data_IF_693339614651
#
_entry.id   IF_693339614651
#
_cell.length_a   1.000
_cell.length_b   1.000
_cell.length_c   1.000
_cell.angle_alpha   90.00
_cell.angle_beta   90.00
_cell.angle_gamma   90.00
#
_symmetry.space_group_name_H-M   'P 1'
#
loop_
_entity.id
_entity.type
_entity.pdbx_description
1 polymer ?
#
# COMPACT_ATOMS: atom_id res chain seq x y z
N UNK A 1 28.41 57.97 -49.80
CA UNK A 1 27.55 57.37 -49.88
C UNK A 1 27.45 55.73 -48.58
N UNK A 2 26.22 56.87 -47.39
CA UNK A 2 25.46 56.83 -47.19
C UNK A 2 25.15 55.09 -47.28
N UNK A 3 24.28 54.32 -45.88
CA UNK A 3 23.54 54.94 -44.65
C UNK A 3 23.90 53.89 -43.19
N UNK A 4 23.55 54.72 -42.26
CA UNK A 4 23.46 54.22 -40.81
C UNK A 4 21.92 53.55 -41.15
N UNK A 5 22.26 52.19 -40.08
CA UNK A 5 21.35 51.27 -39.29
C UNK A 5 21.33 51.45 -37.88
N UNK A 6 20.84 52.02 -37.20
CA UNK A 6 20.51 51.64 -35.67
C UNK A 6 18.89 51.08 -35.17
N UNK A 7 19.28 49.57 -34.36
CA UNK A 7 18.51 48.85 -33.54
C UNK A 7 18.80 48.03 -32.93
N UNK A 8 19.23 48.32 -32.13
CA UNK A 8 18.53 47.84 -30.37
C UNK A 8 18.20 46.69 -29.87
N UNK A 9 18.56 45.87 -29.17
CA UNK A 9 17.82 45.19 -27.87
C UNK A 9 18.13 43.90 -28.02
N UNK A 10 18.81 42.88 -27.25
CA UNK A 10 18.44 42.48 -26.15
C UNK A 10 17.60 41.17 -26.19
N UNK A 11 18.35 40.49 -24.48
CA UNK A 11 17.77 39.08 -24.53
C UNK A 11 19.07 37.81 -24.55
N UNK A 12 19.43 37.50 -23.51
CA UNK A 12 19.52 36.60 -23.00
C UNK A 12 18.38 35.30 -23.74
N UNK A 13 18.83 33.78 -24.30
CA UNK A 13 18.13 32.49 -23.30
C UNK A 13 18.34 31.69 -24.49
N UNK A 14 19.41 30.83 -24.14
CA UNK A 14 19.74 29.73 -25.01
C UNK A 14 19.82 28.19 -24.55
N UNK A 15 19.84 28.23 -22.87
CA UNK A 15 20.12 26.97 -22.07
C UNK A 15 18.63 26.32 -21.59
N UNK A 16 17.44 26.63 -22.49
CA UNK A 16 15.93 26.11 -22.03
C UNK A 16 16.04 24.97 -22.88
N UNK A 17 16.59 24.78 -24.13
CA UNK A 17 16.28 23.73 -24.56
C UNK A 17 16.65 22.15 -24.83
N UNK A 18 17.66 22.16 -23.55
CA UNK A 18 18.26 21.10 -23.58
C UNK A 18 17.90 20.98 -22.17
N UNK A 19 17.31 21.26 -20.98
CA UNK A 19 17.00 20.64 -19.92
C UNK A 19 15.78 20.11 -20.48
N UNK A 20 14.91 20.41 -21.20
CA UNK A 20 13.23 20.01 -21.80
C UNK A 20 13.65 18.54 -22.40
N UNK A 21 14.35 18.38 -22.73
CA UNK A 21 15.00 16.66 -23.22
C UNK A 21 15.10 15.88 -22.94
N UNK A 22 15.78 16.22 -21.59
CA UNK A 22 16.66 15.46 -20.55
C UNK A 22 15.85 14.99 -19.29
N UNK A 23 14.48 16.01 -19.15
CA UNK A 23 13.62 15.32 -18.06
C UNK A 23 12.79 14.59 -18.36
N UNK A 24 12.92 14.70 -20.05
CA UNK A 24 11.56 13.63 -20.68
C UNK A 24 12.06 12.31 -20.86
N UNK A 25 13.32 12.24 -21.11
CA UNK A 25 14.02 10.88 -20.97
C UNK A 25 14.08 9.89 -19.97
N UNK A 26 13.34 9.86 -18.78
CA UNK A 26 13.77 9.33 -17.52
C UNK A 26 12.07 9.03 -16.94
N UNK A 27 11.06 9.34 -17.90
CA UNK A 27 9.79 8.80 -18.25
C UNK A 27 9.47 7.85 -18.40
N UNK A 28 10.48 6.98 -19.18
CA UNK A 28 9.97 5.98 -20.05
C UNK A 28 10.89 4.64 -19.44
N UNK A 29 10.64 4.29 -18.54
CA UNK A 29 10.74 3.22 -17.63
C UNK A 29 9.77 2.95 -16.54
N UNK A 30 8.47 3.15 -16.81
CA UNK A 30 7.24 2.60 -16.09
C UNK A 30 7.16 1.12 -15.97
N UNK A 31 7.85 0.60 -15.76
CA UNK A 31 8.19 -1.04 -15.46
C UNK A 31 6.15 -1.47 -15.37
N UNK A 32 5.70 -2.16 -15.97
CA UNK A 32 4.89 -2.82 -16.00
C UNK A 32 4.49 -3.18 -14.54
N UNK A 33 3.27 -2.53 -14.07
CA UNK A 33 3.19 -3.30 -12.66
C UNK A 33 2.56 -4.15 -13.00
N UNK A 34 3.30 -5.34 -12.53
CA UNK A 34 3.34 -6.53 -12.22
C UNK A 34 1.69 -6.37 -11.44
N UNK A 35 0.71 -7.44 -11.50
CA UNK A 35 -0.24 -6.89 -10.93
C UNK A 35 -0.12 -7.47 -9.65
N UNK A 36 0.44 -6.96 -8.22
CA UNK A 36 0.97 -7.34 -7.50
C UNK A 36 -0.26 -7.54 -6.53
N UNK A 37 -0.21 -9.44 -6.49
CA UNK A 37 -1.24 -10.29 -5.22
C UNK A 37 -0.99 -10.04 -4.22
N UNK A 38 -1.87 -9.94 -3.33
CA UNK A 38 -1.47 -9.93 -1.54
C UNK A 38 -2.34 -11.62 -1.42
N UNK A 39 -1.71 -12.13 -0.38
CA UNK A 39 -2.57 -13.15 0.31
C UNK A 39 -2.53 -13.01 1.67
N UNK A 40 -3.69 -12.47 2.01
CA UNK A 40 -3.43 -12.39 3.80
C UNK A 40 -4.74 -12.83 4.57
N UNK A 41 -4.35 -13.09 5.68
CA UNK A 41 -5.81 -13.44 6.60
C UNK A 41 -5.93 -12.38 7.81
N UNK A 42 -7.21 -12.24 7.56
CA UNK A 42 -7.04 -10.98 8.91
C UNK A 42 -8.35 -11.43 10.40
N UNK A 43 -8.39 -10.53 10.97
CA UNK A 43 -9.43 -10.94 12.01
C UNK A 43 -10.22 -9.58 12.64
N UNK A 44 -11.20 -9.86 12.67
CA UNK A 44 -12.30 -8.50 12.79
C UNK A 44 -12.76 -8.63 14.20
N UNK A 45 -12.54 -7.73 14.68
CA UNK A 45 -12.71 -7.17 16.45
C UNK A 45 -13.76 -5.46 16.31
N UNK A 46 -14.68 -5.74 17.38
CA UNK A 46 -15.40 -4.43 17.70
C UNK A 46 -14.42 -3.51 18.22
N UNK A 47 -13.74 -3.83 19.68
CA UNK A 47 -12.83 -3.11 20.34
C UNK A 47 -10.97 -3.40 20.41
N UNK A 48 -10.59 -2.48 20.35
CA UNK A 48 -9.24 -2.46 20.23
C UNK A 48 -8.47 -3.08 21.47
N UNK A 49 -8.91 -3.60 22.63
CA UNK A 49 -8.73 -4.18 23.55
C UNK A 49 -8.91 -5.14 23.45
N UNK A 50 -9.94 -6.03 22.46
CA UNK A 50 -10.16 -7.49 22.00
C UNK A 50 -8.58 -7.71 20.90
N UNK A 51 -8.62 -6.75 20.23
CA UNK A 51 -7.83 -6.74 19.23
C UNK A 51 -6.40 -6.71 19.78
N UNK A 52 -5.48 -6.43 20.34
CA UNK A 52 -4.23 -5.91 21.30
C UNK A 52 -4.07 -7.37 22.06
N UNK A 53 -5.70 -7.97 22.83
CA UNK A 53 -5.33 -9.12 23.82
C UNK A 53 -5.54 -10.22 22.90
N UNK A 54 -6.11 -10.48 21.72
CA UNK A 54 -5.72 -11.47 20.56
C UNK A 54 -4.49 -11.29 20.03
N UNK A 55 -3.50 -10.13 19.58
CA UNK A 55 -2.35 -10.06 19.35
C UNK A 55 -1.53 -10.39 20.05
N UNK A 56 -1.45 -10.38 21.62
CA UNK A 56 -0.53 -10.60 22.42
C UNK A 56 -0.51 -12.42 22.43
N UNK A 57 -2.20 -12.84 22.95
CA UNK A 57 -1.96 -14.64 22.27
C UNK A 57 -1.11 -14.83 21.41
N UNK A 58 -1.63 -14.23 20.19
CA UNK A 58 -0.82 -14.72 18.93
C UNK A 58 0.75 -14.76 18.54
N UNK A 59 0.98 -13.77 19.29
CA UNK A 59 3.02 -13.30 19.58
C UNK A 59 3.03 -14.66 20.48
N UNK A 60 2.49 -14.66 21.94
CA UNK A 60 2.64 -15.76 22.38
C UNK A 60 2.44 -17.03 22.24
N UNK A 61 2.18 -17.40 20.73
CA UNK A 61 2.23 -18.75 19.84
C UNK A 61 0.65 -19.44 19.33
N UNK A 62 -0.33 -18.26 19.75
CA UNK A 62 -1.62 -19.17 19.58
C UNK A 62 -1.81 -19.03 17.81
N UNK A 63 -2.49 -19.77 17.51
CA UNK A 63 -2.90 -19.79 16.21
C UNK A 63 -3.62 -19.12 15.84
N UNK A 64 -3.47 -18.19 14.59
CA UNK A 64 -3.68 -17.00 13.95
C UNK A 64 -5.61 -17.60 13.80
N UNK A 65 -5.45 -18.95 12.68
CA UNK A 65 -6.91 -19.36 12.24
C UNK A 65 -8.01 -19.89 13.42
N UNK A 66 -7.28 -19.96 14.05
CA UNK A 66 -8.32 -20.77 15.63
C UNK A 66 -8.69 -19.44 15.77
N UNK A 67 -7.81 -18.40 15.98
CA UNK A 67 -8.29 -17.25 16.66
C UNK A 67 -9.45 -16.46 16.14
N UNK A 68 -9.08 -16.15 14.64
CA UNK A 68 -9.79 -15.63 13.76
C UNK A 68 -11.23 -16.35 13.86
N UNK A 69 -11.12 -18.00 13.83
CA UNK A 69 -12.50 -18.29 13.84
C UNK A 69 -13.35 -18.37 15.26
N UNK A 70 -12.88 -18.30 16.25
CA UNK A 70 -13.69 -17.84 17.21
C UNK A 70 -14.07 -16.14 17.17
N UNK A 71 -13.01 -15.46 17.22
CA UNK A 71 -13.07 -13.80 17.53
C UNK A 71 -13.77 -13.46 16.48
N UNK A 72 -13.50 -13.58 15.23
CA UNK A 72 -13.60 -12.65 14.04
C UNK A 72 -15.15 -12.68 13.74
N UNK A 73 -15.51 -11.34 13.74
CA UNK A 73 -17.09 -11.41 12.91
C UNK A 73 -16.96 -11.05 11.80
N UNK A 74 -15.92 -11.16 10.74
CA UNK A 74 -15.73 -11.46 9.41
C UNK A 74 -16.57 -13.17 8.79
N UNK A 75 -17.51 -12.93 7.69
CA UNK A 75 -17.42 -14.09 7.41
C UNK A 75 -16.04 -15.37 6.74
N UNK A 76 -15.37 -14.55 6.39
CA UNK A 76 -13.85 -15.24 6.46
C UNK A 76 -13.31 -16.06 7.53
N UNK A 77 -14.06 -15.95 8.48
CA UNK A 77 -13.63 -16.64 10.33
C UNK A 77 -13.49 -18.46 9.79
N UNK A 78 -15.23 -18.80 9.24
CA UNK A 78 -14.65 -20.22 8.69
C UNK A 78 -14.05 -20.60 8.03
N UNK A 79 -12.76 -19.87 7.13
CA UNK A 79 -11.39 -19.68 7.00
C UNK A 79 -10.68 -19.60 7.57
N UNK A 80 -10.52 -19.45 9.02
CA UNK A 80 -9.51 -19.21 9.71
C UNK A 80 -9.14 -17.97 9.08
N UNK A 81 -10.42 -16.71 8.76
CA UNK A 81 -9.92 -15.20 8.52
C UNK A 81 -9.14 -15.11 7.27
N UNK A 82 -9.14 -16.45 6.47
CA UNK A 82 -8.16 -15.84 4.83
C UNK A 82 -8.90 -15.75 4.19
N UNK A 83 -8.38 -14.45 3.52
CA UNK A 83 -9.24 -13.74 2.68
C UNK A 83 -8.91 -14.26 1.03
N UNK A 84 -7.52 -15.10 1.14
CA UNK A 84 -7.25 -15.04 -0.78
C UNK A 84 -6.16 -14.17 -1.08
N UNK A 85 -6.43 -14.52 -2.48
CA UNK A 85 -4.96 -13.78 -3.13
C UNK A 85 -6.25 -12.54 -3.80
N UNK A 86 -6.02 -11.22 -3.56
CA UNK A 86 -6.26 -9.97 -3.81
C UNK A 86 -5.26 -8.97 -4.38
N UNK A 87 -5.82 -8.14 -5.34
CA UNK A 87 -5.12 -7.21 -5.87
C UNK A 87 -4.99 -5.91 -4.98
N UNK A 88 -4.28 -5.11 -5.29
CA UNK A 88 -4.37 -3.42 -4.54
C UNK A 88 -5.37 -2.66 -5.20
N UNK A 89 -6.17 -1.96 -4.17
CA UNK A 89 -7.54 -1.26 -3.92
C UNK A 89 -8.65 -2.30 -4.40
N UNK A 90 -8.86 -3.77 -3.88
CA UNK A 90 -9.65 -4.19 -3.56
C UNK A 90 -10.46 -4.15 -2.14
N UNK A 91 -9.73 -4.18 -1.43
CA UNK A 91 -9.91 -4.07 0.52
C UNK A 91 -9.93 -2.38 0.27
N UNK A 92 -10.18 -2.08 1.83
CA UNK A 92 -10.51 -1.11 2.58
C UNK A 92 -8.71 -0.03 2.04
N UNK A 93 -8.34 1.04 2.06
CA UNK A 93 -7.27 1.53 2.06
C UNK A 93 -6.40 1.76 3.24
N UNK A 94 -6.87 1.62 4.27
CA UNK A 94 -6.07 0.92 5.75
C UNK A 94 -5.40 -0.05 5.46
N UNK A 95 -5.99 -1.14 5.45
CA UNK A 95 -5.94 -2.55 5.01
C UNK A 95 -4.79 -2.82 4.31
N UNK A 96 -5.41 -2.21 2.57
CA UNK A 96 -4.80 -2.38 1.61
C UNK A 96 -2.85 -1.85 2.12
N UNK A 97 -3.21 -0.78 2.45
CA UNK A 97 -1.75 0.03 2.86
C UNK A 97 -0.84 -0.65 3.61
N UNK A 98 -1.28 -1.36 4.90
CA UNK A 98 -0.75 -1.92 5.57
C UNK A 98 -0.36 -3.31 4.97
N UNK A 99 -1.15 -4.37 4.17
CA UNK A 99 -1.02 -5.32 3.41
C UNK A 99 0.39 -5.24 2.28
N UNK A 100 0.30 -4.05 1.64
CA UNK A 100 1.14 -3.59 0.91
C UNK A 100 2.65 -3.09 0.77
N UNK A 101 2.65 -2.41 2.49
CA UNK A 101 3.53 -1.43 3.02
C UNK A 101 4.60 -2.27 4.24
N UNK A 102 3.62 -3.30 4.43
CA UNK A 102 4.44 -4.11 5.88
C UNK A 102 5.35 -5.27 5.08
N UNK A 103 6.12 -5.64 6.32
CA UNK A 103 6.26 -7.39 5.81
C UNK A 103 5.41 -8.35 5.91
N UNK A 104 5.92 -9.46 5.29
CA UNK A 104 5.03 -10.99 4.60
C UNK A 104 5.67 -11.83 6.12
N UNK A 105 4.72 -12.29 6.65
CA UNK A 105 5.08 -13.23 8.21
C UNK A 105 4.03 -12.57 9.13
N UNK A 106 4.81 -11.48 10.08
CA UNK A 106 4.05 -11.47 11.31
C UNK A 106 3.04 -10.55 11.04
N UNK A 107 2.07 -10.37 12.09
CA UNK A 107 0.86 -10.09 12.49
C UNK A 107 0.58 -8.58 12.47
N UNK A 108 0.27 -7.56 11.64
CA UNK A 108 0.55 -6.31 11.78
C UNK A 108 -1.25 -5.93 12.13
N UNK A 109 -1.07 -4.53 12.76
CA UNK A 109 -1.97 -4.46 13.83
C UNK A 109 -2.19 -3.76 15.22
N UNK A 110 -3.13 -3.58 15.67
CA UNK A 110 -4.59 -3.36 15.37
C UNK A 110 -4.82 -1.90 14.57
N UNK A 111 -5.30 -2.55 13.12
CA UNK A 111 -5.63 -1.63 11.77
C UNK A 111 -7.55 -1.32 12.32
N UNK A 112 -7.30 0.07 12.83
CA UNK A 112 -9.09 0.56 12.81
C UNK A 112 -9.58 0.79 11.46
N UNK A 113 -10.82 0.65 11.06
CA UNK A 113 -11.44 0.85 9.79
C UNK A 113 -13.05 1.39 10.36
N UNK A 114 -14.16 1.80 9.52
CA UNK A 114 -15.30 1.54 9.95
C UNK A 114 -15.55 0.63 10.47
N UNK A 115 -15.43 -0.70 9.93
CA UNK A 115 -16.07 -2.03 10.73
C UNK A 115 -15.54 -2.81 11.84
N UNK A 116 -14.65 -1.72 12.73
CA UNK A 116 -14.09 -2.23 13.78
C UNK A 116 -12.01 -1.96 13.85
N UNK A 117 -11.79 -3.14 14.40
CA UNK A 117 -10.49 -2.84 14.37
C UNK A 117 -10.02 -4.54 13.69
N UNK A 118 -8.75 -4.28 12.75
CA UNK A 118 -8.67 -5.51 11.75
C UNK A 118 -7.06 -5.94 12.58
N UNK A 119 -7.13 -7.30 12.53
CA UNK A 119 -5.63 -7.83 12.64
C UNK A 119 -5.18 -8.58 11.78
N UNK A 120 -4.16 -8.18 10.63
CA UNK A 120 -3.76 -8.15 9.37
C UNK A 120 -2.81 -9.27 9.61
N UNK A 121 -2.71 -10.55 8.86
CA UNK A 121 -1.41 -11.39 8.84
C UNK A 121 -1.62 -11.88 7.70
N UNK A 122 -0.07 -11.01 6.54
CA UNK A 122 0.33 -11.70 5.83
C UNK A 122 0.95 -12.61 5.07
N UNK A 123 0.35 -13.77 4.66
CA UNK A 123 0.96 -15.19 4.03
C UNK A 123 1.93 -14.58 2.65
N UNK A 124 1.62 -14.32 1.83
CA UNK A 124 2.17 -13.98 0.52
C UNK A 124 1.97 -12.38 0.17
N UNK A 125 2.80 -12.76 -0.67
CA UNK A 125 3.00 -10.87 -1.52
C UNK A 125 3.84 -11.45 -3.17
N UNK A 126 2.68 -11.83 -4.03
CA UNK A 126 3.50 -11.88 -5.47
C UNK A 126 3.64 -10.88 -6.71
#
# INVERSE_FOLDING_TARGET
>A
MIMSVTVTSSRSSSLLSYGIVLMMLTALLAKPALAVQAEASHILVDTEAQALDLKAKIDAGADFGEMAKQHSKCPSKSRGGSLGKFGRGQMVKEFDTVVFNEEVGPVHGPVKTQFGYHLIKITSRA
#
